data_IF_658011935898
#
_entry.id   IF_658011935898
#
_cell.length_a   1.000
_cell.length_b   1.000
_cell.length_c   1.000
_cell.angle_alpha   90.00
_cell.angle_beta   90.00
_cell.angle_gamma   90.00
#
_symmetry.space_group_name_H-M   'P 1'
#
loop_
_entity.id
_entity.type
_entity.pdbx_description
1 polymer ?
#
# COMPACT_ATOMS: atom_id res chain seq x y z
N UNK A 1 21.65 1.82 24.80
CA UNK A 1 20.89 1.95 23.67
C UNK A 1 21.20 0.22 22.68
N UNK A 2 20.69 -0.63 23.31
CA UNK A 2 20.75 -1.68 22.43
C UNK A 2 20.03 -1.38 20.44
N UNK A 3 20.40 -1.41 19.67
CA UNK A 3 19.89 -1.25 18.26
C UNK A 3 19.27 -2.40 18.07
N UNK A 4 18.20 -2.93 17.64
CA UNK A 4 17.38 -3.57 17.17
C UNK A 4 17.98 -4.20 16.15
N UNK A 5 18.31 -5.61 16.13
CA UNK A 5 18.63 -6.50 15.24
C UNK A 5 17.51 -6.54 14.13
N UNK A 6 17.82 -5.63 13.44
CA UNK A 6 16.72 -5.73 11.93
C UNK A 6 17.18 -6.93 11.41
N UNK A 7 16.56 -7.65 11.18
CA UNK A 7 16.31 -9.38 10.38
C UNK A 7 16.11 -8.84 9.27
N UNK A 8 17.12 -8.59 8.31
CA UNK A 8 17.29 -8.23 6.99
C UNK A 8 16.42 -9.32 6.26
N UNK A 9 15.16 -9.94 6.04
CA UNK A 9 14.72 -10.69 5.14
C UNK A 9 13.57 -10.16 4.67
N UNK A 10 12.87 -9.28 4.95
CA UNK A 10 11.22 -8.96 4.43
C UNK A 10 11.28 -8.25 2.99
N UNK A 11 10.96 -9.14 1.91
CA UNK A 11 10.97 -8.31 0.70
C UNK A 11 9.47 -8.26 0.04
N UNK A 12 9.03 -7.67 -1.09
CA UNK A 12 8.07 -6.77 -1.14
C UNK A 12 7.70 -8.43 -2.14
N UNK A 13 6.35 -8.57 -1.92
CA UNK A 13 5.51 -9.88 -2.53
C UNK A 13 6.17 -9.92 -3.62
N UNK A 14 5.59 -8.28 -3.91
CA UNK A 14 5.02 -8.25 -6.21
C UNK A 14 6.33 -8.21 -6.56
N UNK A 15 7.19 -7.20 -5.96
CA UNK A 15 8.23 -6.83 -6.89
C UNK A 15 9.76 -7.54 -6.32
N UNK A 16 9.74 -8.28 -5.51
CA UNK A 16 10.83 -9.36 -4.47
C UNK A 16 12.26 -8.43 -4.03
N UNK A 17 11.81 -7.06 -4.43
CA UNK A 17 12.69 -6.04 -3.47
C UNK A 17 12.84 -6.05 -2.00
N UNK A 18 13.86 -5.57 -1.55
CA UNK A 18 14.27 -5.09 -0.30
C UNK A 18 13.17 -4.18 0.42
N UNK A 19 12.29 -4.72 1.60
CA UNK A 19 11.78 -3.26 2.19
C UNK A 19 13.02 -2.34 2.37
N UNK A 20 12.52 -1.04 2.29
CA UNK A 20 13.35 0.21 2.12
C UNK A 20 12.88 0.78 3.98
N UNK A 21 13.22 1.42 4.48
CA UNK A 21 13.08 2.20 5.71
C UNK A 21 11.71 2.73 5.22
N UNK A 22 11.30 3.20 4.32
CA UNK A 22 9.90 3.88 3.75
C UNK A 22 8.92 3.01 3.81
N UNK A 23 9.25 1.78 3.75
CA UNK A 23 7.87 0.32 4.00
C UNK A 23 8.67 -0.44 5.46
N UNK A 24 9.09 0.37 6.25
CA UNK A 24 9.25 -0.07 7.63
C UNK A 24 8.73 0.75 8.62
N UNK A 25 7.96 0.26 9.93
CA UNK A 25 8.02 1.38 11.15
C UNK A 25 8.13 0.75 12.54
N UNK A 26 8.51 1.18 13.20
CA UNK A 26 8.97 1.01 14.29
C UNK A 26 7.44 0.55 15.51
N UNK A 27 7.32 -0.46 15.87
CA UNK A 27 6.37 -1.22 16.78
C UNK A 27 7.17 -1.98 17.88
N UNK A 28 6.53 -1.42 19.25
CA UNK A 28 7.69 -2.10 20.30
C UNK A 28 8.97 -2.10 20.24
N UNK A 29 9.59 -1.05 20.02
CA UNK A 29 10.96 -1.52 19.43
C UNK A 29 11.91 -2.22 18.33
N UNK A 30 10.69 -2.59 17.56
CA UNK A 30 11.00 -3.50 16.57
C UNK A 30 10.52 -2.93 15.10
N UNK A 31 11.52 -2.85 14.54
CA UNK A 31 11.22 -2.55 13.04
C UNK A 31 10.31 -3.89 12.49
N UNK A 32 9.46 -3.35 11.90
CA UNK A 32 8.34 -4.25 11.22
C UNK A 32 7.77 -3.60 9.97
N UNK A 33 6.99 -4.37 9.20
CA UNK A 33 6.99 -3.83 7.72
C UNK A 33 5.73 -3.09 8.28
N UNK A 34 5.47 -2.03 7.45
CA UNK A 34 4.29 -1.29 7.55
C UNK A 34 3.14 -1.59 6.20
N UNK A 35 3.39 -2.02 5.40
CA UNK A 35 2.65 -2.57 4.48
C UNK A 35 2.35 -3.77 4.25
N UNK A 36 1.50 -4.47 4.21
CA UNK A 36 0.62 -5.82 4.30
C UNK A 36 -0.38 -5.97 3.52
N UNK A 37 -0.46 -6.90 2.83
CA UNK A 37 -1.95 -7.51 1.79
C UNK A 37 -2.17 -9.13 2.25
N UNK A 38 -3.24 -9.27 2.58
CA UNK A 38 -4.04 -10.41 2.60
C UNK A 38 -4.61 -11.30 1.64
N UNK A 39 -3.42 -12.43 1.35
CA UNK A 39 -4.50 -12.74 0.11
C UNK A 39 -5.79 -13.67 0.62
N UNK A 40 -6.56 -14.25 -0.03
CA UNK A 40 -7.64 -15.01 -0.28
C UNK A 40 -7.32 -16.23 1.10
N UNK A 41 -6.15 -17.05 0.73
CA UNK A 41 -5.88 -18.22 1.84
C UNK A 41 -5.81 -17.34 3.47
N UNK A 42 -5.57 -16.06 3.48
CA UNK A 42 -5.76 -15.53 5.00
C UNK A 42 -4.24 -14.87 5.16
N UNK A 43 -2.82 -15.87 4.27
CA UNK A 43 -1.91 -15.35 4.07
C UNK A 43 -1.28 -13.86 4.35
N UNK A 44 -0.70 -13.21 5.39
CA UNK A 44 -0.39 -12.37 5.26
C UNK A 44 1.11 -11.81 4.12
N UNK A 45 1.07 -11.20 3.40
CA UNK A 45 2.43 -10.69 2.40
C UNK A 45 2.61 -9.19 2.82
N UNK A 46 3.62 -8.94 2.53
CA UNK A 46 4.51 -7.35 2.93
C UNK A 46 4.91 -7.01 1.86
N UNK A 47 4.11 -5.55 1.57
CA UNK A 47 4.61 -4.67 0.57
C UNK A 47 5.71 -3.89 0.30
N UNK A 48 6.41 -3.24 -0.46
CA UNK A 48 7.49 -2.28 -0.55
C UNK A 48 6.09 -1.08 -0.77
N UNK A 49 6.28 0.58 0.10
CA UNK A 49 5.57 1.36 -0.31
C UNK A 49 5.17 1.89 -2.18
N UNK A 50 5.82 1.49 -2.91
CA UNK A 50 5.33 1.77 -4.35
C UNK A 50 4.49 0.36 -4.57
N UNK A 51 4.97 -0.48 -4.23
CA UNK A 51 3.82 -1.34 -4.99
C UNK A 51 2.18 -1.52 -3.98
N UNK A 52 2.14 -0.94 -3.07
CA UNK A 52 1.26 -0.82 -2.35
C UNK A 52 0.82 0.23 -2.78
N UNK A 53 1.05 1.32 -3.22
CA UNK A 53 0.64 2.58 -3.89
C UNK A 53 0.02 2.34 -4.95
N UNK A 54 0.55 1.67 -6.06
CA UNK A 54 0.04 1.04 -7.42
C UNK A 54 -1.20 0.34 -6.95
N UNK A 55 -0.78 -0.76 -6.13
CA UNK A 55 -2.27 -1.34 -6.17
C UNK A 55 -3.40 -0.90 -5.49
N UNK A 56 -2.87 0.32 -4.51
CA UNK A 56 -4.38 0.87 -3.85
C UNK A 56 -4.68 1.63 -4.91
N UNK A 57 -3.70 2.68 -5.50
CA UNK A 57 -4.25 3.30 -6.86
C UNK A 57 -5.40 2.59 -7.32
N UNK A 58 -5.01 1.63 -7.70
CA UNK A 58 -6.13 1.03 -9.06
C UNK A 58 -7.08 0.44 -8.54
N UNK A 59 -7.07 0.16 -7.38
CA UNK A 59 -8.30 -0.06 -6.16
C UNK A 59 -9.28 0.97 -6.56
N UNK A 60 -8.86 2.26 -6.06
CA UNK A 60 -9.14 3.21 -5.87
C UNK A 60 -9.83 4.07 -7.28
N UNK A 61 -8.93 3.74 -8.53
CA UNK A 61 -9.99 4.03 -9.80
C UNK A 61 -11.14 3.21 -9.77
N UNK A 62 -11.13 1.97 -9.76
CA UNK A 62 -11.95 0.93 -9.75
C UNK A 62 -13.40 1.35 -8.84
N UNK A 63 -13.44 1.55 -7.91
CA UNK A 63 -13.96 2.45 -7.26
C UNK A 63 -14.81 3.78 -7.17
N UNK A 64 -13.62 4.63 -7.97
CA UNK A 64 -14.43 5.52 -8.84
C UNK A 64 -15.21 5.92 -10.32
N UNK A 65 -14.31 4.60 -10.52
CA UNK A 65 -15.29 4.08 -11.84
C UNK A 65 -16.93 3.76 -11.97
N UNK A 66 -16.72 2.81 -11.05
CA UNK A 66 -17.94 2.11 -9.76
C UNK A 66 -18.98 3.39 -9.57
N UNK A 67 -18.45 4.21 -8.94
CA UNK A 67 -19.31 5.25 -8.33
C UNK A 67 -19.76 6.69 -9.52
N UNK A 68 -18.90 6.62 -10.80
CA UNK A 68 -19.24 7.07 -12.21
C UNK A 68 -20.57 6.25 -12.76
N UNK A 69 -20.52 5.64 -12.77
CA UNK A 69 -21.62 4.46 -13.86
C UNK A 69 -22.71 4.45 -12.65
N UNK A 70 -22.71 4.45 -11.27
CA UNK A 70 -24.06 4.96 -10.68
C UNK A 70 -24.47 6.23 -10.76
N UNK A 71 -23.22 7.07 -10.73
CA UNK A 71 -23.81 8.42 -11.09
C UNK A 71 -24.08 9.04 -12.81
N UNK A 72 -24.11 7.86 -13.21
CA UNK A 72 -24.72 8.67 -14.81
C UNK A 72 -26.19 9.16 -14.75
N UNK A 73 -27.01 9.26 -13.38
CA UNK A 73 -28.51 9.82 -13.38
C UNK A 73 -28.02 11.32 -12.54
N UNK A 74 -26.65 11.30 -12.10
CA UNK A 74 -26.17 12.78 -11.69
C UNK A 74 -24.99 12.71 -11.98
N UNK A 75 -23.99 13.71 -13.40
CA UNK A 75 -22.92 13.62 -13.21
C UNK A 75 -22.12 14.36 -11.68
N UNK A 76 -21.36 13.82 -11.53
CA UNK A 76 -19.90 14.22 -11.07
C UNK A 76 -18.49 14.85 -11.22
N UNK A 77 -18.50 15.82 -11.29
CA UNK A 77 -17.15 16.50 -11.77
C UNK A 77 -16.19 16.23 -11.13
N UNK A 78 -14.90 15.35 -11.25
CA UNK A 78 -13.75 15.16 -10.07
C UNK A 78 -13.17 16.10 -10.36
N UNK A 79 -12.86 16.90 -9.65
CA UNK A 79 -11.71 17.89 -10.33
C UNK A 79 -10.66 17.11 -9.28
N UNK A 80 -9.35 16.98 -10.72
CA UNK A 80 -8.15 16.62 -10.15
C UNK A 80 -7.52 18.14 -9.27
N UNK A 81 -7.22 17.50 -8.66
CA UNK A 81 -6.17 18.36 -7.04
C UNK A 81 -4.64 18.20 -8.00
N UNK A 82 -4.28 19.24 -8.97
CA UNK A 82 -3.11 19.06 -9.45
C UNK A 82 -2.19 20.43 -8.40
N UNK A 83 -1.79 20.08 -7.64
CA UNK A 83 -1.24 21.19 -6.78
C UNK A 83 0.72 21.53 -6.91
N UNK A 84 0.87 22.70 -7.40
CA UNK A 84 2.15 23.07 -7.03
C UNK A 84 3.29 22.46 -7.28
#
# INVERSE_FOLDING_TARGET
>A
MSRGKVSVKERCHICGRKLSRNSLTISRGNLKPMYEYILKNGEKKFLCSTCFNKIVGLELLEFLEKINEESSSKKVKVYSATNY
#
